data_IF_198354937904
#
_entry.id   IF_198354937904
#
_cell.length_a   1.000
_cell.length_b   1.000
_cell.length_c   1.000
_cell.angle_alpha   90.00
_cell.angle_beta   90.00
_cell.angle_gamma   90.00
#
_symmetry.space_group_name_H-M   'P 1'
#
loop_
_entity.id
_entity.type
_entity.pdbx_description
1 polymer ?
#
# COMPACT_ATOMS: atom_id res chain seq x y z
N UNK A 1 8.40 -24.25 3.49
CA UNK A 1 7.34 -22.54 4.04
C UNK A 1 7.00 -22.55 5.16
N UNK A 2 7.73 -21.60 6.18
CA UNK A 2 7.32 -20.96 7.29
C UNK A 2 5.98 -20.65 7.30
N UNK A 3 5.27 -20.79 7.82
CA UNK A 3 4.06 -20.80 8.90
C UNK A 3 3.83 -18.94 8.84
N UNK A 4 2.92 -18.02 8.20
CA UNK A 4 3.13 -16.77 8.77
C UNK A 4 2.26 -16.71 10.08
N UNK A 5 3.41 -16.63 10.98
CA UNK A 5 2.44 -16.50 12.84
C UNK A 5 1.84 -15.11 12.63
N UNK A 6 0.95 -14.41 12.76
CA UNK A 6 0.34 -13.30 12.80
C UNK A 6 0.14 -12.98 14.19
N UNK A 7 1.28 -12.57 15.47
CA UNK A 7 0.63 -12.37 16.66
C UNK A 7 0.08 -10.51 16.71
N UNK A 8 -0.29 -10.69 18.18
CA UNK A 8 -1.17 -9.69 18.22
C UNK A 8 -0.40 -8.04 18.27
N UNK A 9 0.95 -7.90 17.83
CA UNK A 9 1.47 -6.64 17.64
C UNK A 9 1.24 -6.51 15.78
N UNK A 10 1.32 -7.74 15.26
CA UNK A 10 1.01 -7.50 13.45
C UNK A 10 -0.27 -7.28 13.34
N UNK A 11 -1.57 -7.56 13.94
CA UNK A 11 -2.52 -7.34 13.89
C UNK A 11 -2.71 -5.92 14.26
N UNK A 12 -2.06 -5.10 15.35
CA UNK A 12 -1.95 -3.83 15.96
C UNK A 12 -1.36 -2.97 14.79
N UNK A 13 -0.44 -3.31 14.24
CA UNK A 13 0.12 -2.77 13.00
C UNK A 13 -0.65 -2.81 11.84
N UNK A 14 -1.51 -3.90 11.53
CA UNK A 14 -2.51 -3.88 10.27
C UNK A 14 -3.49 -2.64 10.28
N UNK A 15 -3.89 -2.80 11.35
CA UNK A 15 -5.28 -2.06 11.89
C UNK A 15 -4.59 -0.84 11.71
N UNK A 16 -3.66 -0.06 12.53
CA UNK A 16 -3.10 0.95 12.17
C UNK A 16 -2.83 1.57 11.16
N UNK A 17 -2.19 0.70 10.50
CA UNK A 17 -1.95 1.33 8.62
C UNK A 17 -3.18 1.46 8.18
N UNK A 18 -4.07 0.24 8.28
CA UNK A 18 -5.66 0.40 7.33
C UNK A 18 -6.17 1.90 8.20
N UNK A 19 -6.11 2.18 9.45
CA UNK A 19 -6.49 3.88 10.12
C UNK A 19 -5.57 4.68 9.38
N UNK A 20 -4.33 4.72 9.23
CA UNK A 20 -3.75 6.09 8.41
C UNK A 20 -4.16 6.17 7.08
N UNK A 21 -4.40 5.02 5.99
CA UNK A 21 -4.75 4.68 4.95
C UNK A 21 -6.14 5.89 4.32
N UNK A 22 -6.93 5.34 5.72
CA UNK A 22 -8.16 5.80 6.03
C UNK A 22 -8.67 7.36 6.23
N UNK A 23 -7.32 7.76 7.13
CA UNK A 23 -7.22 9.60 7.59
C UNK A 23 -6.79 9.96 6.45
N UNK A 24 -5.21 9.21 5.76
CA UNK A 24 -5.49 10.32 4.27
C UNK A 24 -6.36 10.33 3.63
N UNK A 25 -7.39 9.61 3.34
CA UNK A 25 -8.94 10.15 2.94
C UNK A 25 -9.54 11.18 3.20
N UNK A 26 -9.39 11.62 4.48
CA UNK A 26 -10.74 12.75 4.87
C UNK A 26 -9.67 14.59 4.45
N UNK A 27 -8.96 14.73 3.95
CA UNK A 27 -8.41 16.23 3.21
C UNK A 27 -9.19 16.09 1.93
N UNK A 28 -10.05 15.24 1.66
CA UNK A 28 -10.97 15.42 0.36
C UNK A 28 -10.17 14.46 -1.10
N UNK A 29 -11.04 14.97 -1.58
CA UNK A 29 -10.31 14.59 -3.37
C UNK A 29 -11.01 15.88 -4.10
N UNK A 30 -9.88 16.04 -4.28
CA UNK A 30 -9.35 17.24 -5.85
C UNK A 30 -9.59 15.58 -6.97
N UNK A 31 -10.70 16.43 -7.92
CA UNK A 31 -11.07 15.79 -9.11
C UNK A 31 -10.68 17.01 -10.12
N UNK A 32 -9.39 16.46 -10.99
CA UNK A 32 -9.34 17.77 -12.24
C UNK A 32 -9.77 17.17 -13.21
N UNK A 33 -10.01 15.97 -13.86
CA UNK A 33 -10.49 15.26 -14.96
C UNK A 33 -10.80 13.92 -14.83
N UNK A 34 -11.95 13.64 -14.83
CA UNK A 34 -12.47 12.72 -15.10
C UNK A 34 -13.16 11.70 -13.44
N UNK A 35 -12.97 10.74 -13.52
CA UNK A 35 -14.41 10.04 -12.26
C UNK A 35 -13.27 9.15 -11.64
N UNK A 36 -12.29 9.25 -11.31
CA UNK A 36 -11.57 8.98 -10.09
C UNK A 36 -10.54 10.35 -10.00
N UNK A 37 -10.67 9.90 -8.28
CA UNK A 37 -10.35 11.32 -7.52
C UNK A 37 -8.71 11.33 -7.28
N UNK A 38 -8.29 12.14 -7.24
CA UNK A 38 -6.62 12.96 -6.57
C UNK A 38 -7.36 12.24 -4.91
N UNK A 39 -6.52 11.55 -4.40
CA UNK A 39 -6.07 11.36 -3.02
C UNK A 39 -4.41 11.42 -2.37
N UNK A 40 -4.12 11.32 -1.21
CA UNK A 40 -3.51 10.97 -0.40
C UNK A 40 -2.97 9.54 0.08
N UNK A 41 -4.10 8.95 -0.47
CA UNK A 41 -4.44 7.57 0.43
C UNK A 41 -3.44 6.68 -0.76
N UNK A 42 -2.88 6.87 -1.53
CA UNK A 42 -1.81 6.36 -2.15
C UNK A 42 -0.63 6.61 -1.46
N UNK A 43 -0.38 7.45 -0.92
CA UNK A 43 0.45 7.73 -0.39
C UNK A 43 0.30 6.22 1.24
N UNK A 44 -0.22 6.36 1.82
CA UNK A 44 -0.51 5.38 2.88
C UNK A 44 -0.20 3.69 2.38
N UNK A 45 -1.33 3.84 1.33
CA UNK A 45 -0.62 2.30 0.69
C UNK A 45 1.05 2.03 0.19
N UNK A 46 1.91 3.09 -0.34
CA UNK A 46 3.29 2.88 -0.18
C UNK A 46 4.04 2.58 1.10
N UNK A 47 3.39 3.19 2.21
CA UNK A 47 4.20 3.13 3.51
C UNK A 47 3.48 1.89 3.80
N UNK A 48 2.56 1.16 3.88
CA UNK A 48 2.31 0.10 4.20
C UNK A 48 2.80 -0.72 3.49
N UNK A 49 3.26 -1.12 2.43
CA UNK A 49 4.09 -1.98 1.64
C UNK A 49 5.59 -1.70 2.20
N UNK A 50 5.74 -0.44 2.51
CA UNK A 50 7.71 -0.49 2.42
C UNK A 50 7.95 -0.30 3.94
N UNK A 51 6.86 0.11 4.53
CA UNK A 51 7.12 -0.19 6.25
C UNK A 51 6.75 -1.86 7.13
N UNK A 52 5.56 -2.17 6.71
CA UNK A 52 5.19 -3.66 6.74
C UNK A 52 4.99 -4.78 6.35
N UNK A 53 6.07 -4.98 5.14
CA UNK A 53 6.54 -5.73 4.54
C UNK A 53 4.86 -6.32 3.35
N UNK A 54 5.73 -7.36 2.82
CA UNK A 54 4.51 -7.75 1.73
C UNK A 54 3.06 -8.18 2.03
N UNK A 55 3.67 -8.94 3.17
CA UNK A 55 1.48 -9.51 3.12
C UNK A 55 0.97 -8.70 4.25
N UNK A 56 2.10 -8.17 5.46
CA UNK A 56 0.79 -7.06 6.50
C UNK A 56 0.50 -5.94 5.50
N UNK A 57 1.22 -5.64 4.49
CA UNK A 57 0.87 -4.36 3.93
C UNK A 57 -0.49 -4.38 3.16
N UNK A 58 0.10 -5.66 2.16
CA UNK A 58 -1.03 -6.13 1.67
C UNK A 58 -2.79 -6.51 2.63
N UNK A 59 -2.51 -7.16 3.92
CA UNK A 59 -3.25 -7.11 4.74
C UNK A 59 -4.43 -6.07 5.32
N UNK A 60 -3.14 -4.91 5.44
CA UNK A 60 -3.85 -3.75 5.82
C UNK A 60 -4.87 -3.30 4.66
N UNK A 61 -4.44 -3.40 3.50
CA UNK A 61 -5.40 -2.63 2.53
C UNK A 61 -7.09 -3.78 2.45
N UNK A 62 -6.36 -4.82 2.50
CA UNK A 62 -7.31 -5.80 2.73
C UNK A 62 -8.45 -5.51 4.00
N UNK A 63 -8.30 -5.23 4.75
CA UNK A 63 -8.60 -4.54 5.96
C UNK A 63 -9.47 -3.18 6.08
N UNK A 64 -8.93 -2.86 5.30
CA UNK A 64 -9.21 -1.31 5.09
C UNK A 64 -10.84 -1.38 3.90
N UNK A 65 -10.48 -2.44 2.94
CA UNK A 65 -11.16 -2.57 1.95
C UNK A 65 -12.58 -3.56 2.45
N UNK A 66 -12.35 -4.40 3.39
CA UNK A 66 -13.60 -4.95 3.96
C UNK A 66 -14.23 -4.13 4.76
N UNK A 67 -13.74 -3.26 5.43
CA UNK A 67 -14.27 -2.17 6.44
C UNK A 67 -15.16 -1.09 5.33
N UNK A 68 -14.48 -0.55 4.28
CA UNK A 68 -15.38 -0.25 3.05
C UNK A 68 -16.51 -0.73 2.11
N UNK A 69 -16.34 -1.67 2.14
CA UNK A 69 -17.65 -2.73 1.61
C UNK A 69 -18.57 -2.86 2.53
N UNK A 70 -18.47 -3.18 3.70
CA UNK A 70 -19.53 -3.02 5.07
C UNK A 70 -20.41 -1.69 4.96
N UNK A 71 -19.97 -0.53 5.02
CA UNK A 71 -20.36 0.76 4.93
C UNK A 71 -19.82 1.97 5.13
N UNK A 72 -18.62 1.45 5.67
CA UNK A 72 -17.60 2.68 6.19
C UNK A 72 -17.18 3.50 5.22
N UNK A 73 -17.58 4.92 5.11
CA UNK A 73 -17.33 6.33 4.42
C UNK A 73 -15.38 6.25 4.62
N UNK A 74 -14.81 5.30 4.59
CA UNK A 74 -12.91 5.76 4.88
C UNK A 74 -12.52 6.17 3.52
N UNK A 75 -13.13 6.02 2.26
CA UNK A 75 -12.48 6.68 0.80
C UNK A 75 -12.80 7.70 1.05
N UNK A 76 -11.86 8.45 0.16
CA UNK A 76 -11.53 9.77 0.18
C UNK A 76 -13.32 10.91 -0.37
N UNK A 77 -14.20 11.56 -0.63
CA UNK A 77 -14.86 11.65 -0.34
C UNK A 77 -16.09 11.67 0.68
N UNK A 78 -15.65 10.84 1.77
CA UNK A 78 -16.40 9.93 2.45
C UNK A 78 -17.28 8.64 2.17
N UNK A 79 -16.50 7.98 0.66
CA UNK A 79 -17.03 7.43 0.14
C UNK A 79 -16.89 5.92 0.94
N UNK A 80 -17.82 4.74 0.96
CA UNK A 80 -18.26 3.81 1.37
C UNK A 80 -18.81 2.78 0.30
N UNK A 81 -19.15 1.55 0.87
CA UNK A 81 -20.14 0.50 0.76
C UNK A 81 -19.71 -0.52 -0.78
N UNK A 82 -20.68 -1.60 -0.95
CA UNK A 82 -20.23 -2.48 -2.00
C UNK A 82 -20.42 -1.57 -3.65
N UNK A 83 -20.83 -0.62 -3.69
CA UNK A 83 -20.93 0.36 -4.99
C UNK A 83 -19.75 0.90 -5.21
N UNK A 84 -18.19 0.96 -4.61
CA UNK A 84 -17.29 1.79 -4.97
C UNK A 84 -16.22 0.82 -5.98
N UNK A 85 -16.89 -0.42 -5.35
CA UNK A 85 -16.16 -1.61 -6.10
C UNK A 85 -16.55 -2.18 -7.48
N UNK A 86 -17.51 -1.36 -8.09
CA UNK A 86 -17.54 -1.47 -9.10
C UNK A 86 -17.95 -0.18 -10.13
N UNK A 87 -17.11 0.71 -9.24
CA UNK A 87 -17.11 2.38 -9.87
C UNK A 87 -16.10 2.52 -10.54
N UNK A 88 -15.52 3.71 -11.07
CA UNK A 88 -13.88 3.76 -12.51
C UNK A 88 -13.09 3.64 -11.03
N UNK A 89 -12.58 3.79 -9.73
CA UNK A 89 -12.09 3.40 -9.06
C UNK A 89 -11.94 2.06 -8.74
N UNK A 90 -12.26 1.27 -9.05
CA UNK A 90 -12.61 0.17 -8.57
C UNK A 90 -10.89 -0.78 -8.82
N UNK A 91 -11.04 -0.82 -9.98
CA UNK A 91 -9.28 -1.08 -9.58
C UNK A 91 -8.27 -0.93 -9.65
N UNK A 92 -7.92 0.73 -8.95
CA UNK A 92 -7.20 1.13 -8.40
C UNK A 92 -7.61 0.52 -6.86
N UNK A 93 -8.31 0.15 -6.25
CA UNK A 93 -8.64 -0.21 -4.50
C UNK A 93 -8.25 -1.47 -4.52
N UNK A 94 -8.29 -2.56 -6.07
CA UNK A 94 -8.05 -3.86 -5.52
C UNK A 94 -6.08 -3.53 -6.07
N UNK A 95 -5.77 -2.40 -6.55
CA UNK A 95 -4.09 -2.43 -7.00
C UNK A 95 -3.78 -1.71 -6.21
N UNK A 96 -4.40 -1.23 -4.62
CA UNK A 96 -3.80 -1.34 -3.80
C UNK A 96 -3.21 -1.86 -3.21
N UNK A 97 -3.90 -3.63 -2.94
CA UNK A 97 -3.82 -4.88 -2.44
C UNK A 97 -2.64 -5.57 -2.93
N UNK A 98 -2.42 -5.18 -4.27
CA UNK A 98 -1.45 -6.34 -5.21
C UNK A 98 0.00 -4.79 -4.79
N UNK A 99 -0.16 -3.55 -5.11
CA UNK A 99 0.87 -2.71 -4.93
C UNK A 99 1.41 -2.83 -3.55
N UNK A 100 0.66 -2.69 -2.38
CA UNK A 100 1.24 -3.14 -1.24
C UNK A 100 2.44 -4.52 -1.33
N UNK A 101 1.65 -5.36 -1.53
CA UNK A 101 2.08 -6.36 -1.52
C UNK A 101 3.89 -6.82 -2.52
N UNK A 102 3.74 -5.45 -3.39
CA UNK A 102 5.01 -5.87 -4.52
C UNK A 102 5.54 -4.59 -3.89
N UNK A 103 5.26 -3.65 -3.17
CA UNK A 103 6.76 -2.72 -2.64
C UNK A 103 7.09 -3.75 -1.66
N UNK A 104 6.32 -4.27 -0.39
CA UNK A 104 7.01 -5.05 0.19
C UNK A 104 8.02 -5.84 -0.08
N UNK A 105 7.58 -6.63 -1.24
CA UNK A 105 8.72 -7.94 -2.09
C UNK A 105 9.85 -7.27 -2.00
N UNK A 106 10.06 -5.57 -2.98
CA UNK A 106 11.05 -5.20 -3.36
C UNK A 106 12.00 -4.69 -2.30
N UNK A 107 11.28 -4.28 -1.25
CA UNK A 107 12.04 -3.24 -0.26
C UNK A 107 12.91 -4.44 0.47
N UNK A 108 11.78 -5.75 1.21
CA UNK A 108 12.76 -6.27 2.31
C UNK A 108 13.15 -7.41 1.45
N UNK A 109 13.04 -7.86 -0.43
CA UNK A 109 13.96 -8.68 -0.48
C UNK A 109 15.40 -8.86 -0.39
N UNK A 110 16.31 -7.37 0.26
CA UNK A 110 17.49 -7.36 0.50
C UNK A 110 18.15 -7.86 1.89
N UNK A 111 16.87 -8.49 2.89
CA UNK A 111 17.67 -8.96 3.77
C UNK A 111 17.43 -7.79 4.97
N UNK A 112 17.90 -8.00 6.54
CA UNK A 112 18.06 -6.97 7.25
C UNK A 112 18.00 -5.97 7.60
N UNK A 113 18.51 -5.15 5.98
CA UNK A 113 18.92 -3.64 6.15
C UNK A 113 18.13 -3.24 4.78
N UNK A 114 17.17 -2.06 4.84
CA UNK A 114 16.51 -1.00 3.80
C UNK A 114 17.89 -0.63 3.45
N UNK A 115 17.83 -0.38 1.46
CA UNK A 115 18.45 0.04 0.87
C UNK A 115 17.29 1.64 0.24
N UNK A 116 17.91 2.55 0.02
CA UNK A 116 17.22 3.31 -0.47
C UNK A 116 16.68 3.61 -2.02
N UNK A 117 17.55 2.99 -2.74
CA UNK A 117 17.02 2.43 -4.26
C UNK A 117 16.07 1.08 -4.04
N UNK A 118 16.07 0.88 -3.49
CA UNK A 118 15.21 -0.48 -3.58
C UNK A 118 13.65 -0.18 -3.01
N UNK A 119 13.89 0.83 -1.80
CA UNK A 119 12.67 1.15 -1.71
C UNK A 119 12.74 2.29 -2.21
N UNK A 120 12.85 3.35 -2.88
CA UNK A 120 12.42 3.94 -4.35
C UNK A 120 11.73 3.02 -5.30
N UNK A 121 12.11 1.87 -5.70
CA UNK A 121 11.86 1.28 -6.66
C UNK A 121 11.20 0.41 -6.45
N UNK A 122 10.32 -0.01 -5.37
CA UNK A 122 9.17 -0.72 -4.77
C UNK A 122 8.44 -0.06 -4.78
N UNK A 123 8.59 1.49 -4.07
CA UNK A 123 7.62 2.19 -4.18
C UNK A 123 7.34 2.51 -5.76
N UNK A 124 8.15 2.96 -6.05
CA UNK A 124 7.28 3.62 -7.92
C UNK A 124 6.91 2.69 -8.77
N UNK A 125 7.48 1.14 -8.24
CA UNK A 125 6.88 0.11 -9.09
C UNK A 125 5.85 -0.48 -8.64
N UNK A 126 5.48 -0.91 -7.10
CA UNK A 126 4.75 -1.15 -6.66
C UNK A 126 3.12 -0.16 -6.46
N UNK A 127 3.61 1.35 -6.51
CA UNK A 127 2.51 2.61 -5.71
C UNK A 127 2.02 3.23 -6.84
N UNK A 128 3.17 3.08 -8.08
CA UNK A 128 2.72 3.59 -9.27
C UNK A 128 2.03 2.26 -10.17
N UNK A 129 3.60 1.95 -10.98
CA UNK A 129 3.42 0.94 -11.98
C UNK A 129 2.11 -0.24 -11.88
N UNK A 130 2.35 -1.15 -10.72
CA UNK A 130 0.95 -1.95 -10.39
C UNK A 130 -0.53 -1.42 -10.50
N UNK A 131 -0.38 -0.58 -9.60
CA UNK A 131 -1.48 0.29 -9.36
C UNK A 131 -2.58 0.64 -10.11
N UNK A 132 -1.46 1.17 -11.43
CA UNK A 132 -2.22 1.98 -12.65
C UNK A 132 -2.32 0.45 -13.44
N UNK A 133 -1.73 -0.61 -13.65
CA UNK A 133 -1.74 -1.91 -14.53
C UNK A 133 -3.02 -2.35 -14.04
N UNK A 134 -3.40 -2.38 -12.76
CA UNK A 134 -4.52 -2.91 -12.29
C UNK A 134 -5.76 -2.30 -12.71
N UNK A 135 -5.51 -0.50 -12.23
CA UNK A 135 -6.68 0.70 -12.38
C UNK A 135 -7.14 1.14 -13.57
N UNK A 136 -6.17 1.53 -14.38
CA UNK A 136 -6.39 1.71 -15.90
C UNK A 136 -7.48 0.80 -16.97
N UNK A 137 -6.98 -0.19 -16.75
CA UNK A 137 -7.88 -1.69 -17.42
C UNK A 137 -9.19 -1.62 -17.16
N UNK A 138 -9.39 -1.73 -15.72
CA UNK A 138 -10.96 -1.23 -14.94
C UNK A 138 -11.34 -0.49 -15.15
N UNK A 139 -10.78 0.64 -15.09
CA UNK A 139 -11.46 2.23 -15.43
C UNK A 139 -12.33 2.12 -16.62
N UNK A 140 -11.12 1.76 -17.91
CA UNK A 140 -11.26 1.47 -19.30
C UNK A 140 -12.88 1.00 -19.16
N UNK A 141 -13.09 -0.02 -18.75
CA UNK A 141 -14.09 -1.27 -18.74
C UNK A 141 -15.26 -0.72 -18.39
N UNK A 142 -15.41 0.25 -17.39
CA UNK A 142 -16.14 0.53 -16.16
C UNK A 142 -16.59 2.23 -17.40
N UNK A 143 -15.68 2.95 -17.78
CA UNK A 143 -16.41 4.25 -18.00
C UNK A 143 -16.59 4.23 -19.41
N UNK A 144 -16.20 3.07 -20.68
CA UNK A 144 -16.41 2.41 -21.72
C UNK A 144 -15.56 3.45 -22.81
N UNK A 145 -14.67 3.77 -21.98
CA UNK A 145 -13.36 4.65 -22.80
C UNK A 145 -12.46 3.50 -23.12
N UNK A 146 -11.79 4.14 -24.56
CA UNK A 146 -10.67 3.32 -25.33
C UNK A 146 -9.53 3.46 -23.44
N UNK A 147 -8.62 2.40 -24.06
CA UNK A 147 -7.27 2.26 -22.99
C UNK A 147 -6.20 3.10 -23.21
N UNK A 148 -6.20 3.50 -24.66
CA UNK A 148 -5.19 5.12 -24.79
C UNK A 148 -5.97 6.28 -24.02
N UNK A 149 -7.15 6.94 -24.15
CA UNK A 149 -7.74 7.67 -23.75
C UNK A 149 -7.56 7.84 -21.71
N UNK A 150 -7.84 6.62 -21.14
CA UNK A 150 -7.68 6.19 -19.97
C UNK A 150 -6.36 6.27 -19.15
N UNK A 151 -5.38 5.94 -20.55
CA UNK A 151 -3.64 6.26 -19.61
C UNK A 151 -3.95 7.45 -19.64
N UNK A 152 -4.50 8.33 -20.97
CA UNK A 152 -4.03 10.13 -20.86
C UNK A 152 -4.48 10.41 -19.80
N UNK A 153 -6.24 10.06 -19.14
CA UNK A 153 -6.49 10.67 -18.10
C UNK A 153 -6.10 10.11 -17.06
N UNK A 154 -5.45 9.15 -16.75
CA UNK A 154 -4.27 8.55 -15.46
C UNK A 154 -3.56 9.63 -15.36
N UNK A 155 -2.74 9.88 -16.40
CA UNK A 155 -1.32 10.80 -16.17
C UNK A 155 -1.41 11.94 -15.56
N UNK A 156 -2.59 12.60 -14.96
CA UNK A 156 -2.74 13.73 -14.34
C UNK A 156 -2.35 13.17 -12.91
N UNK A 157 -2.52 11.91 -12.58
CA UNK A 157 -2.11 11.43 -11.18
C UNK A 157 -0.38 12.04 -10.94
N UNK A 158 0.15 11.04 -12.32
CA UNK A 158 1.28 10.88 -11.89
C UNK A 158 2.28 12.04 -10.93
N UNK A 159 1.77 13.22 -11.17
CA UNK A 159 2.91 14.54 -10.28
C UNK A 159 2.75 14.17 -8.95
N UNK A 160 1.50 14.32 -8.72
CA UNK A 160 1.55 13.48 -7.78
C UNK A 160 1.54 12.82 -6.85
N UNK A 161 1.30 11.63 -7.57
CA UNK A 161 1.92 10.15 -6.97
C UNK A 161 3.95 10.09 -7.42
N UNK A 162 4.28 10.78 -8.18
CA UNK A 162 5.72 10.75 -7.80
C UNK A 162 6.15 12.05 -6.75
N UNK A 163 5.31 12.70 -6.31
CA UNK A 163 6.09 13.38 -4.91
C UNK A 163 5.62 12.58 -3.78
N UNK A 164 4.32 11.30 -3.77
CA UNK A 164 3.96 10.77 -2.52
C UNK A 164 5.14 9.50 -2.91
N UNK A 165 5.93 8.92 -3.87
CA UNK A 165 6.83 8.17 -4.19
C UNK A 165 7.62 8.84 -2.85
N UNK A 166 8.47 9.95 -3.17
CA UNK A 166 9.79 10.47 -3.10
C UNK A 166 9.26 10.35 -1.46
N UNK A 167 7.82 11.03 -1.02
CA UNK A 167 7.48 11.14 0.85
C UNK A 167 7.61 10.17 0.95
N UNK A 168 7.32 8.24 0.42
CA UNK A 168 7.02 7.34 1.15
C UNK A 168 8.71 7.00 1.52
N UNK A 169 9.51 6.93 0.20
CA UNK A 169 10.50 6.42 0.63
C UNK A 169 11.50 7.48 1.68
N UNK A 170 11.87 8.30 1.64
CA UNK A 170 11.91 9.52 2.58
C UNK A 170 11.61 9.12 4.18
N UNK A 171 10.35 8.98 4.16
CA UNK A 171 9.52 8.24 5.42
C UNK A 171 10.62 7.15 5.58
N UNK A 172 10.34 6.17 5.11
CA UNK A 172 10.47 4.74 5.09
C UNK A 172 11.82 4.77 5.72
N UNK A 173 12.71 5.58 4.91
CA UNK A 173 14.29 5.39 5.04
C UNK A 173 14.77 6.00 6.39
N UNK A 174 13.80 7.24 7.04
CA UNK A 174 13.60 7.85 8.59
C UNK A 174 13.66 6.91 9.81
N UNK A 175 11.94 6.59 9.24
CA UNK A 175 11.76 5.25 10.52
C UNK A 175 12.66 4.21 10.31
N UNK A 176 13.72 3.78 9.19
CA UNK A 176 14.21 2.41 9.35
C UNK A 176 15.58 2.64 10.30
N UNK A 177 16.09 4.13 9.85
CA UNK A 177 17.49 4.39 10.91
C UNK A 177 16.45 4.98 12.19
N UNK A 178 15.75 5.16 12.46
CA UNK A 178 15.28 5.86 14.01
C UNK A 178 14.86 4.60 14.56
N UNK A 179 13.92 3.83 14.54
CA UNK A 179 13.66 2.41 14.51
C UNK A 179 14.01 1.09 13.83
N UNK A 180 14.98 0.72 13.76
CA UNK A 180 15.45 -0.58 13.13
C UNK A 180 14.86 -2.03 13.17
N UNK A 181 14.22 -2.13 14.99
CA UNK A 181 13.43 -3.18 15.40
C UNK A 181 12.11 -3.07 14.87
N UNK A 182 11.71 -2.07 14.16
CA UNK A 182 10.59 -2.13 13.70
C UNK A 182 9.75 -2.63 12.34
N UNK A 183 11.47 -3.08 11.88
CA UNK A 183 11.39 -3.78 10.43
C UNK A 183 12.21 -5.08 10.23
N UNK A 184 12.53 -5.40 11.33
CA UNK A 184 13.23 -6.75 11.76
C UNK A 184 11.98 -7.97 11.59
N UNK A 185 11.10 -7.90 12.02
CA UNK A 185 10.16 -8.81 11.88
C UNK A 185 8.95 -8.83 10.55
N UNK A 186 9.91 -7.68 9.69
CA UNK A 186 8.78 -7.62 8.26
C UNK A 186 9.81 -8.16 6.99
N UNK A 187 10.86 -8.35 7.62
CA UNK A 187 12.11 -9.64 7.00
C UNK A 187 11.47 -10.44 7.24
N UNK A 188 10.57 -11.85 7.62
CA UNK A 188 10.30 -12.99 8.04
C UNK A 188 11.29 -13.54 9.39
N UNK A 189 12.33 -12.46 9.93
CA UNK A 189 13.39 -13.71 10.71
C UNK A 189 12.49 -13.75 12.51
N UNK A 190 11.99 -14.90 12.23
CA UNK A 190 11.64 -15.51 13.69
C UNK A 190 12.64 -14.90 15.03
N UNK A 191 11.52 -14.77 15.99
CA UNK A 191 12.64 -14.29 17.31
C UNK A 191 12.84 -15.61 17.58
N UNK A 192 13.96 -15.81 17.92
CA UNK A 192 14.69 -16.80 19.07
C UNK A 192 14.54 -16.13 19.86
N UNK A 193 13.92 -16.93 20.68
CA UNK A 193 13.48 -16.82 22.40
C UNK A 193 14.71 -16.80 23.36
N UNK A 194 14.59 -15.16 23.58
CA UNK A 194 15.99 -15.24 24.51
C UNK A 194 16.07 -16.31 26.04
N UNK A 195 16.67 -17.23 25.51
CA UNK A 195 17.02 -18.41 26.72
C UNK A 195 17.26 -19.79 25.91
N UNK A 196 17.24 -20.14 24.48
CA UNK A 196 16.90 -21.25 24.57
C UNK A 196 18.64 -21.54 24.01
N UNK A 197 19.40 -22.73 24.91
CA UNK A 197 20.93 -22.97 24.85
C UNK A 197 21.19 -22.81 23.19
N UNK A 198 22.11 -22.75 22.60
CA UNK A 198 22.79 -22.98 21.37
C UNK A 198 22.98 -24.52 21.49
N UNK A 199 22.28 -25.35 20.09
CA UNK A 199 22.45 -26.95 20.40
C UNK A 199 24.21 -26.80 19.96
N UNK A 200 25.20 -27.23 20.55
CA UNK A 200 26.19 -27.63 20.07
C UNK A 200 26.15 -28.97 19.36
N UNK A 201 26.68 -28.95 17.91
CA UNK A 201 26.88 -30.19 17.21
C UNK A 201 28.33 -29.57 16.49
#
# INVERSE_FOLDING_TARGET
>A
MSRLRIDATDIARIAVFAAIVAALGLPGAFSVLGAVPITAQTLGVMLAGAILGPWRGMLSMLVLLALVAIGLPLLSGGRGGVGVFVGPSAGYLFGWIVGAFVIGLIVHAGGRRLRWWRTALGVLLGGIVVIYAVGVPVQSLVTRLSLGETVLQSLVFLPGDLVKAVLATVITMTLARAYPRAFRHAAGVGSTRPGEPARVA
#
